data_IF_976846629297
#
_entry.id   IF_976846629297
#
_cell.length_a   1.000
_cell.length_b   1.000
_cell.length_c   1.000
_cell.angle_alpha   90.00
_cell.angle_beta   90.00
_cell.angle_gamma   90.00
#
_symmetry.space_group_name_H-M   'P 1'
#
loop_
_entity.id
_entity.type
_entity.pdbx_description
1 polymer ?
#
# COMPACT_ATOMS: atom_id res chain seq x y z
N UNK A 1 3.69 -27.20 -56.17
CA UNK A 1 3.53 -28.19 -54.73
C UNK A 1 4.85 -27.57 -54.18
N UNK A 2 5.68 -27.06 -54.52
CA UNK A 2 7.33 -26.28 -53.51
C UNK A 2 6.50 -25.45 -52.76
N UNK A 3 5.98 -24.50 -53.53
CA UNK A 3 5.72 -23.53 -52.85
C UNK A 3 4.42 -23.47 -51.17
N UNK A 4 3.67 -24.42 -51.34
CA UNK A 4 3.04 -24.78 -50.48
C UNK A 4 3.59 -24.83 -49.11
N UNK A 5 4.71 -25.97 -49.31
CA UNK A 5 5.48 -26.62 -48.30
C UNK A 5 6.05 -25.53 -47.32
N UNK A 6 6.40 -24.65 -48.46
CA UNK A 6 7.55 -23.75 -47.67
C UNK A 6 6.64 -22.86 -46.74
N UNK A 7 5.29 -22.40 -47.02
CA UNK A 7 4.42 -21.83 -46.09
C UNK A 7 3.67 -22.21 -45.09
N UNK A 8 3.68 -23.94 -45.02
CA UNK A 8 3.15 -24.61 -43.96
C UNK A 8 4.70 -24.38 -43.18
N UNK A 9 5.88 -25.00 -43.23
CA UNK A 9 7.31 -25.33 -42.64
C UNK A 9 6.85 -23.29 -41.26
N UNK A 10 7.05 -22.13 -42.74
CA UNK A 10 6.72 -21.32 -42.05
C UNK A 10 6.08 -20.55 -41.02
N UNK A 11 4.99 -21.22 -40.81
CA UNK A 11 3.76 -21.38 -39.81
C UNK A 11 4.07 -21.89 -38.66
N UNK A 12 4.41 -23.38 -39.34
CA UNK A 12 4.53 -24.15 -38.00
C UNK A 12 6.09 -23.72 -37.21
N UNK A 13 7.44 -22.84 -38.01
CA UNK A 13 8.15 -22.62 -37.31
C UNK A 13 7.31 -21.37 -36.37
N UNK A 14 6.92 -20.26 -36.87
CA UNK A 14 6.38 -19.36 -36.27
C UNK A 14 5.88 -20.00 -34.91
N UNK A 15 4.72 -20.57 -34.48
CA UNK A 15 4.15 -21.58 -33.38
C UNK A 15 5.01 -22.21 -32.18
N UNK A 16 6.24 -22.39 -33.02
CA UNK A 16 7.63 -22.96 -32.11
C UNK A 16 8.21 -21.88 -31.69
N UNK A 17 8.13 -20.84 -32.48
CA UNK A 17 9.08 -19.17 -31.59
C UNK A 17 7.97 -18.45 -30.28
N UNK A 18 6.75 -19.21 -30.25
CA UNK A 18 5.70 -18.14 -29.22
C UNK A 18 6.55 -18.83 -27.60
N UNK A 19 7.27 -18.73 -27.49
CA UNK A 19 7.98 -18.78 -26.00
C UNK A 19 6.95 -18.77 -25.24
N UNK A 20 6.11 -20.06 -24.48
CA UNK A 20 4.87 -20.25 -23.56
C UNK A 20 6.20 -19.73 -22.03
N UNK A 21 5.76 -18.08 -21.56
CA UNK A 21 6.28 -17.92 -20.54
C UNK A 21 5.64 -18.50 -19.05
N UNK A 22 6.17 -20.10 -19.23
CA UNK A 22 5.10 -20.70 -18.02
C UNK A 22 5.95 -19.68 -16.52
N UNK A 23 4.89 -19.28 -16.01
CA UNK A 23 5.26 -18.52 -14.65
C UNK A 23 4.99 -19.66 -13.62
N UNK A 24 6.15 -20.46 -13.02
CA UNK A 24 6.98 -21.69 -12.09
C UNK A 24 6.28 -20.80 -10.93
N UNK A 25 4.97 -20.84 -10.43
CA UNK A 25 4.04 -20.73 -9.21
C UNK A 25 5.22 -21.44 -8.18
N UNK A 26 5.85 -20.82 -7.23
CA UNK A 26 6.11 -21.62 -6.23
C UNK A 26 5.45 -20.97 -4.89
N UNK A 27 5.23 -22.38 -4.13
CA UNK A 27 4.33 -21.57 -2.90
C UNK A 27 5.91 -21.44 -2.25
N UNK A 28 5.29 -19.88 -1.18
CA UNK A 28 6.93 -19.31 -0.79
C UNK A 28 6.69 -19.96 0.89
N UNK A 29 5.56 -20.69 1.44
CA UNK A 29 5.51 -20.82 3.23
C UNK A 29 4.44 -21.97 3.27
N UNK A 30 4.86 -22.59 3.43
CA UNK A 30 4.05 -23.77 4.29
C UNK A 30 2.80 -23.13 5.72
N UNK A 31 1.85 -23.27 6.21
CA UNK A 31 0.73 -22.74 7.24
C UNK A 31 2.06 -23.11 8.43
N UNK A 32 2.87 -24.02 8.28
CA UNK A 32 3.86 -24.05 9.57
C UNK A 32 3.93 -22.61 9.81
N UNK A 33 4.75 -22.09 9.43
CA UNK A 33 5.64 -20.69 9.59
C UNK A 33 5.34 -19.97 9.01
N UNK A 34 3.86 -19.57 8.90
CA UNK A 34 3.06 -18.11 9.36
C UNK A 34 2.33 -17.86 10.54
N UNK A 35 2.35 -16.69 10.90
CA UNK A 35 1.36 -16.72 12.04
C UNK A 35 -0.25 -16.62 11.94
N UNK A 36 -0.78 -16.39 10.27
CA UNK A 36 -2.25 -17.09 10.22
C UNK A 36 -2.20 -17.22 8.45
N UNK A 37 -2.64 -17.88 7.90
CA UNK A 37 -2.87 -17.77 6.70
C UNK A 37 -3.88 -17.15 5.81
N UNK A 38 -4.60 -16.49 6.33
CA UNK A 38 -5.04 -15.17 6.01
C UNK A 38 -4.45 -13.98 6.18
N UNK A 39 -4.21 -13.70 4.89
CA UNK A 39 -3.16 -12.42 4.39
C UNK A 39 -4.32 -11.66 4.14
N UNK A 40 -4.03 -10.30 4.85
CA UNK A 40 -4.54 -8.91 4.34
C UNK A 40 -4.24 -8.26 4.10
N UNK A 41 -2.28 -8.28 4.09
CA UNK A 41 -1.63 -7.09 3.54
C UNK A 41 -0.59 -7.62 2.86
N UNK A 42 0.10 -7.01 1.93
CA UNK A 42 1.81 -7.11 1.43
C UNK A 42 2.56 -5.98 1.21
N UNK A 43 3.51 -5.54 1.98
CA UNK A 43 4.43 -4.67 1.20
C UNK A 43 5.98 -4.97 1.65
N UNK A 44 6.40 -4.75 0.02
CA UNK A 44 7.55 -4.81 -0.14
C UNK A 44 9.09 -3.80 0.58
N UNK A 45 10.05 -4.12 1.21
CA UNK A 45 10.74 -2.76 1.60
C UNK A 45 12.14 -2.76 0.38
N UNK A 46 13.01 -1.48 0.72
CA UNK A 46 13.95 -1.28 -0.19
C UNK A 46 15.07 -2.36 -0.48
N UNK A 47 14.76 -3.39 1.00
CA UNK A 47 16.20 -4.55 0.81
C UNK A 47 15.18 -5.78 0.32
N UNK A 48 14.39 -5.76 -0.43
CA UNK A 48 13.16 -6.79 -1.06
C UNK A 48 12.94 -7.75 -0.15
N UNK A 49 12.55 -7.42 1.34
CA UNK A 49 11.58 -7.91 2.76
C UNK A 49 10.70 -7.85 2.05
N UNK A 50 9.56 -9.12 2.40
CA UNK A 50 8.38 -9.39 1.95
C UNK A 50 7.84 -9.11 3.74
N UNK A 51 6.58 -7.52 3.74
CA UNK A 51 6.02 -8.09 5.30
C UNK A 51 4.48 -8.23 4.88
N UNK A 52 4.46 -9.13 5.55
CA UNK A 52 3.20 -9.96 5.30
C UNK A 52 2.19 -9.76 6.88
N UNK A 53 1.23 -8.90 6.26
CA UNK A 53 -0.18 -8.60 6.92
C UNK A 53 -0.98 -9.95 7.39
N UNK A 54 -1.08 -10.47 8.67
CA UNK A 54 -2.06 -11.19 8.40
C UNK A 54 -3.17 -11.25 9.58
N UNK A 55 -4.40 -11.88 9.30
CA UNK A 55 -5.52 -11.73 10.49
C UNK A 55 -5.28 -11.82 12.19
N UNK A 56 -3.66 -12.18 11.84
CA UNK A 56 -3.25 -12.66 13.53
C UNK A 56 -1.56 -12.34 13.56
N UNK A 57 -1.27 -11.46 13.22
CA UNK A 57 0.26 -11.16 13.10
C UNK A 57 0.97 -10.98 11.83
N UNK A 58 2.31 -9.83 12.36
CA UNK A 58 2.88 -9.59 11.19
C UNK A 58 4.22 -10.70 10.92
N UNK A 59 4.42 -10.66 9.59
CA UNK A 59 5.21 -11.58 9.17
C UNK A 59 6.19 -10.84 8.25
N UNK A 60 7.83 -11.56 8.51
CA UNK A 60 8.60 -10.91 7.17
C UNK A 60 9.11 -12.04 6.98
N UNK A 61 9.33 -11.81 5.03
CA UNK A 61 9.82 -12.61 4.68
C UNK A 61 10.46 -12.42 3.79
N UNK A 62 12.38 -12.79 3.81
CA UNK A 62 13.60 -12.79 3.27
C UNK A 62 13.75 -13.43 2.03
N UNK A 63 12.97 -14.55 1.69
CA UNK A 63 13.29 -15.01 0.32
C UNK A 63 13.69 -16.46 0.83
N UNK A 64 14.14 -16.59 2.27
CA UNK A 64 14.11 -18.28 2.63
C UNK A 64 13.55 -18.20 3.45
N UNK A 65 13.96 -17.92 4.76
CA UNK A 65 12.80 -17.81 6.19
C UNK A 65 11.69 -16.58 6.14
N UNK A 66 10.62 -17.11 7.10
CA UNK A 66 9.85 -16.57 7.92
C UNK A 66 10.47 -16.15 9.06
N UNK A 67 9.95 -14.74 9.72
CA UNK A 67 10.15 -14.47 10.91
C UNK A 67 8.79 -13.70 11.08
N UNK A 68 8.10 -14.41 12.26
CA UNK A 68 6.71 -13.74 12.71
C UNK A 68 7.21 -12.98 14.03
N UNK A 69 6.63 -11.75 13.62
CA UNK A 69 6.44 -10.09 14.74
C UNK A 69 5.47 -10.54 14.97
N UNK A 70 5.25 -10.82 15.74
CA UNK A 70 4.14 -11.49 17.10
C UNK A 70 4.49 -9.90 18.38
N UNK A 71 3.55 -9.18 18.54
CA UNK A 71 3.33 -8.86 19.77
C UNK A 71 3.29 -9.79 21.47
N UNK A 72 4.75 -9.96 21.43
CA UNK A 72 4.83 -10.82 23.30
C UNK A 72 4.74 -9.87 23.91
N UNK A 73 3.79 -9.51 25.22
CA UNK A 73 4.01 -9.22 26.34
C UNK A 73 5.05 -7.90 27.25
N UNK A 74 5.23 -6.85 26.51
CA UNK A 74 6.12 -6.00 26.70
C UNK A 74 6.00 -4.52 25.83
N UNK A 75 6.25 -3.45 26.37
CA UNK A 75 6.03 -2.07 26.22
C UNK A 75 6.65 -1.65 24.79
N UNK A 76 6.90 -2.77 23.81
CA UNK A 76 7.48 -2.52 22.72
C UNK A 76 6.75 -3.17 21.19
N UNK A 77 5.24 -3.15 21.83
CA UNK A 77 4.80 -3.79 20.49
C UNK A 77 3.29 -3.38 19.69
N UNK A 78 3.07 -3.88 18.73
CA UNK A 78 1.71 -3.21 18.39
C UNK A 78 0.67 -3.25 18.83
N UNK A 79 -0.19 -2.50 18.46
CA UNK A 79 -1.60 -2.17 18.84
C UNK A 79 -2.49 -3.35 18.95
N UNK A 80 -2.15 -4.39 18.01
CA UNK A 80 -3.28 -5.28 17.59
C UNK A 80 -2.44 -6.59 16.52
N UNK A 81 -2.86 -7.59 16.76
CA UNK A 81 -2.50 -8.71 16.23
C UNK A 81 -2.88 -8.39 14.64
N UNK A 82 -4.45 -7.95 14.03
CA UNK A 82 -4.82 -8.08 13.47
C UNK A 82 -4.30 -7.06 12.62
N UNK A 83 -4.12 -7.23 11.69
CA UNK A 83 -2.73 -6.08 10.43
C UNK A 83 -3.71 -6.02 9.50
N UNK A 84 -4.23 -4.92 8.96
CA UNK A 84 -5.29 -4.40 8.18
C UNK A 84 -4.62 -3.97 7.14
N UNK A 85 -3.67 -2.85 7.06
CA UNK A 85 -2.66 -2.67 6.30
C UNK A 85 -1.08 -2.62 6.50
N UNK A 86 -0.08 -2.32 5.82
CA UNK A 86 1.27 -1.85 6.28
C UNK A 86 1.75 -1.08 5.00
N UNK A 87 2.36 0.43 5.10
CA UNK A 87 2.86 0.91 4.43
C UNK A 87 4.50 1.80 4.57
N UNK A 88 5.48 1.08 3.98
CA UNK A 88 7.11 1.35 3.76
C UNK A 88 7.27 2.49 3.56
N UNK A 89 7.54 3.57 4.40
CA UNK A 89 7.96 5.26 3.56
C UNK A 89 9.29 5.44 4.12
N UNK A 90 10.43 4.68 4.04
CA UNK A 90 11.61 4.56 3.32
C UNK A 90 12.34 4.55 4.88
N UNK A 91 13.48 4.54 4.65
CA UNK A 91 14.07 4.86 6.00
C UNK A 91 14.12 4.27 7.54
N UNK A 92 14.16 2.41 6.47
CA UNK A 92 13.19 1.30 8.00
C UNK A 92 12.17 1.89 8.62
N UNK A 93 11.49 2.70 7.46
CA UNK A 93 10.04 3.10 9.08
C UNK A 93 8.98 2.43 8.03
N UNK A 94 8.22 1.74 9.01
CA UNK A 94 7.42 0.76 8.44
C UNK A 94 5.87 1.71 9.36
N UNK A 95 4.57 1.67 8.69
CA UNK A 95 3.10 2.15 9.25
C UNK A 95 2.17 1.61 9.50
N UNK A 96 2.07 0.51 10.72
CA UNK A 96 1.16 -0.58 10.56
C UNK A 96 0.06 -0.59 11.10
N UNK A 97 -1.25 -0.27 10.05
CA UNK A 97 -2.52 -0.74 10.80
C UNK A 97 -3.10 -1.77 10.80
N UNK A 98 -3.39 -1.59 12.44
CA UNK A 98 -4.29 -3.16 13.29
C UNK A 98 -5.75 -1.92 13.37
N UNK A 99 -6.27 -3.44 13.95
CA UNK A 99 -7.94 -3.06 13.96
C UNK A 99 -7.84 -1.73 15.26
N UNK A 100 -6.36 -1.57 16.28
CA UNK A 100 -7.01 -0.68 17.50
C UNK A 100 -6.05 0.48 17.49
N UNK A 101 -5.39 0.45 16.07
CA UNK A 101 -4.88 2.00 15.81
C UNK A 101 -3.65 1.68 14.55
N UNK A 102 -3.00 2.85 14.88
CA UNK A 102 -1.83 3.11 13.56
C UNK A 102 -0.24 3.17 14.54
N UNK A 103 0.36 1.92 13.96
CA UNK A 103 1.47 2.29 14.60
C UNK A 103 3.02 2.19 13.67
N UNK A 104 3.90 2.91 13.94
CA UNK A 104 5.03 3.11 13.63
C UNK A 104 6.02 2.69 14.23
N UNK A 105 6.35 1.60 13.24
CA UNK A 105 7.76 1.22 13.77
C UNK A 105 8.75 1.62 13.11
N UNK A 106 10.17 1.43 13.47
CA UNK A 106 11.43 2.38 13.23
C UNK A 106 12.67 0.96 13.70
N UNK A 107 12.49 0.25 12.18
CA UNK A 107 13.42 -1.01 12.54
C UNK A 107 14.89 -0.80 13.26
N UNK A 108 15.36 0.74 12.59
CA UNK A 108 16.71 0.89 13.06
C UNK A 108 16.97 1.29 14.60
N UNK A 109 16.29 1.57 15.27
CA UNK A 109 16.26 1.52 16.74
C UNK A 109 15.16 0.26 17.49
N UNK A 110 14.22 -0.23 16.37
CA UNK A 110 13.42 -1.32 16.72
C UNK A 110 12.40 -0.68 17.84
N UNK A 111 12.09 0.38 17.60
CA UNK A 111 11.09 1.06 18.35
C UNK A 111 10.10 0.92 17.50
N UNK A 112 8.55 0.97 18.67
CA UNK A 112 7.03 1.36 17.65
C UNK A 112 6.63 2.38 18.77
N UNK A 113 6.12 3.03 17.83
CA UNK A 113 4.85 4.58 18.20
C UNK A 113 3.88 3.90 18.02
N UNK A 114 2.78 4.39 18.86
CA UNK A 114 1.21 4.40 18.52
C UNK A 114 0.87 5.68 18.23
N UNK A 115 -0.23 5.47 17.70
CA UNK A 115 -1.21 7.18 17.39
C UNK A 115 -2.57 6.71 17.44
N UNK A 116 -3.15 6.41 18.56
CA UNK A 116 -4.46 5.72 18.92
C UNK A 116 -5.30 7.06 18.56
N UNK A 117 -5.37 8.23 18.46
CA UNK A 117 -6.14 9.11 17.25
C UNK A 117 -6.59 8.01 15.97
N UNK A 118 -5.91 7.45 15.13
CA UNK A 118 -6.22 6.43 14.22
C UNK A 118 -6.70 5.07 14.52
N UNK A 119 -8.06 5.36 15.21
CA UNK A 119 -8.78 4.01 15.33
C UNK A 119 -9.58 3.32 14.29
N UNK A 120 -10.29 2.46 13.97
CA UNK A 120 -10.75 1.50 13.12
C UNK A 120 -10.76 1.84 11.88
N UNK A 121 -11.33 2.08 10.90
CA UNK A 121 -11.37 1.18 9.14
C UNK A 121 -10.73 3.17 8.79
N UNK A 122 -9.37 3.30 8.27
CA UNK A 122 -9.14 4.16 7.58
C UNK A 122 -8.50 3.57 6.01
N UNK A 123 -8.25 4.86 5.45
CA UNK A 123 -7.13 4.86 4.15
C UNK A 123 -5.55 5.39 4.83
N UNK A 124 -5.09 4.35 4.29
CA UNK A 124 -3.36 4.49 3.99
C UNK A 124 -2.60 4.89 3.04
N UNK A 125 -2.03 5.38 2.86
CA UNK A 125 -1.35 5.17 1.54
C UNK A 125 0.23 6.41 1.55
N UNK A 126 0.76 6.37 0.25
CA UNK A 126 2.25 7.27 0.80
C UNK A 126 2.73 7.86 -0.85
N UNK A 127 3.19 8.84 -0.82
CA UNK A 127 3.54 9.73 -1.91
C UNK A 127 5.12 8.78 -2.36
N UNK A 128 5.77 9.55 -3.43
CA UNK A 128 6.37 8.84 -4.29
C UNK A 128 7.97 9.70 -3.09
N UNK A 129 7.93 10.40 -2.09
CA UNK A 129 8.98 11.42 -1.14
C UNK A 129 8.85 10.41 0.20
N UNK A 130 7.96 9.30 0.35
CA UNK A 130 7.92 8.61 1.32
C UNK A 130 6.86 9.37 2.55
N UNK A 131 5.89 10.56 2.62
CA UNK A 131 5.36 11.21 2.83
C UNK A 131 4.01 9.98 3.28
N UNK A 132 3.83 10.02 4.28
CA UNK A 132 2.40 9.13 4.66
C UNK A 132 1.22 10.09 4.77
N UNK A 133 0.32 9.21 4.11
CA UNK A 133 -1.27 10.00 4.13
C UNK A 133 -2.24 9.29 4.63
N UNK A 134 -3.04 9.75 5.44
CA UNK A 134 -4.57 8.94 5.93
C UNK A 134 -5.56 9.27 5.72
N UNK A 135 -6.90 9.07 5.29
CA UNK A 135 -7.83 9.59 5.29
C UNK A 135 -9.23 8.89 6.42
N UNK A 136 -9.23 9.46 7.20
CA UNK A 136 -9.76 8.66 8.21
C UNK A 136 -11.39 9.48 8.51
N UNK A 137 -11.73 10.67 8.29
CA UNK A 137 -12.71 11.74 8.69
C UNK A 137 -13.17 12.40 7.26
N UNK A 138 -14.76 12.06 7.10
CA UNK A 138 -15.22 13.44 6.36
C UNK A 138 -14.44 14.96 5.93
N UNK A 139 -13.86 15.45 5.23
CA UNK A 139 -13.49 16.23 4.38
C UNK A 139 -12.26 16.95 4.81
N UNK A 140 -11.25 15.89 5.57
CA UNK A 140 -10.15 16.11 5.64
C UNK A 140 -8.89 15.22 5.38
N UNK A 141 -7.73 14.63 4.81
CA UNK A 141 -6.87 14.26 4.71
C UNK A 141 -5.60 14.68 5.92
N UNK A 142 -4.79 13.40 6.74
CA UNK A 142 -3.46 14.04 7.34
C UNK A 142 -2.54 13.55 6.68
N UNK A 143 -1.46 14.15 7.36
CA UNK A 143 -0.20 13.48 6.46
C UNK A 143 0.75 13.47 7.71
N UNK A 144 1.81 12.42 8.08
CA UNK A 144 3.01 12.99 8.60
C UNK A 144 3.70 13.38 8.11
N UNK A 145 4.12 14.53 9.28
CA UNK A 145 4.78 15.74 9.13
C UNK A 145 6.25 15.62 9.76
N UNK A 146 7.16 14.99 8.63
CA UNK A 146 8.55 14.25 9.34
C UNK A 146 9.25 14.63 10.00
N UNK A 147 9.61 16.39 9.74
CA UNK A 147 9.96 17.01 10.72
C UNK A 147 9.66 17.74 11.63
N UNK A 148 8.42 17.37 12.35
CA UNK A 148 8.35 17.99 13.39
C UNK A 148 7.43 16.84 14.10
N UNK A 149 7.46 15.64 12.99
CA UNK A 149 7.51 14.42 13.94
C UNK A 149 5.40 14.33 14.06
N UNK A 150 5.15 15.03 13.58
CA UNK A 150 3.55 14.64 13.97
C UNK A 150 2.48 14.80 12.79
N UNK A 151 1.54 14.31 13.33
CA UNK A 151 0.12 14.70 11.65
C UNK A 151 -0.12 15.90 11.73
N UNK A 152 -0.13 16.32 10.26
CA UNK A 152 -0.89 17.86 10.02
C UNK A 152 -2.28 17.35 9.36
N UNK A 153 -2.84 18.21 9.35
CA UNK A 153 -4.52 18.55 8.75
C UNK A 153 -4.64 19.14 7.56
N UNK A 154 -4.93 18.43 6.36
CA UNK A 154 -5.33 19.16 4.94
C UNK A 154 -7.08 18.84 5.00
N UNK A 155 -7.60 20.49 5.15
CA UNK A 155 -9.20 20.31 4.74
C UNK A 155 -9.59 20.16 3.03
N UNK A 156 -10.14 19.27 2.66
CA UNK A 156 -10.89 18.87 1.60
C UNK A 156 -12.38 18.97 1.62
N UNK A 157 -12.55 19.72 1.21
CA UNK A 157 -14.36 19.97 0.77
C UNK A 157 -14.82 18.90 -0.21
N UNK A 158 -16.34 18.66 0.23
CA UNK A 158 -16.87 17.62 0.01
C UNK A 158 -16.50 16.33 -0.50
N UNK A 159 -15.70 15.23 -0.16
CA UNK A 159 -15.84 13.96 0.31
C UNK A 159 -16.06 13.44 1.59
N UNK A 160 -17.41 12.91 1.36
CA UNK A 160 -18.37 12.10 2.07
C UNK A 160 -17.15 10.89 2.07
N UNK A 161 -16.31 10.85 3.42
CA UNK A 161 -15.41 9.32 3.58
C UNK A 161 -16.94 8.12 3.70
N UNK A 162 -18.15 8.09 3.57
CA UNK A 162 -18.69 6.83 3.66
C UNK A 162 -18.83 6.38 2.01
N UNK A 163 -18.34 7.22 1.39
CA UNK A 163 -18.28 7.27 -0.47
C UNK A 163 -17.22 7.07 -0.45
N UNK A 164 -16.12 6.89 -0.26
CA UNK A 164 -14.57 6.62 -0.71
C UNK A 164 -14.48 4.98 -0.87
N UNK A 165 -14.02 4.55 -1.47
CA UNK A 165 -14.13 3.41 -2.05
C UNK A 165 -12.83 2.53 -1.59
N UNK A 166 -11.30 3.82 -2.34
CA UNK A 166 -10.01 3.57 -2.42
C UNK A 166 -9.15 4.76 -2.41
N UNK A 167 -7.71 4.86 -2.25
CA UNK A 167 -7.35 6.16 -2.01
C UNK A 167 -6.08 5.62 -2.55
N UNK A 168 -5.02 6.43 -3.78
CA UNK A 168 -4.21 6.04 -3.61
C UNK A 168 -3.05 7.03 -4.54
N UNK A 169 -2.03 7.09 -4.70
CA UNK A 169 -0.68 8.09 -5.04
C UNK A 169 0.02 7.23 -6.23
N UNK A 170 -0.28 8.27 -7.59
CA UNK A 170 0.49 7.93 -8.87
C UNK A 170 1.82 7.99 -9.09
N UNK A 171 2.44 7.15 -10.39
CA UNK A 171 3.46 7.70 -10.56
C UNK A 171 4.03 9.08 -10.37
N UNK A 172 3.03 9.71 -10.85
CA UNK A 172 3.25 11.50 -10.97
C UNK A 172 3.29 12.58 -9.98
N UNK A 173 3.02 11.30 -8.86
CA UNK A 173 2.92 12.10 -7.70
C UNK A 173 1.56 13.04 -7.27
N UNK A 174 0.49 12.07 -7.75
CA UNK A 174 -0.74 12.70 -7.88
C UNK A 174 -1.96 11.73 -6.99
N UNK A 175 -2.36 12.75 -6.38
CA UNK A 175 -3.37 11.97 -5.15
C UNK A 175 -4.72 11.59 -5.37
N UNK A 176 -5.34 10.79 -6.03
CA UNK A 176 -6.50 9.79 -6.35
C UNK A 176 -7.27 9.47 -5.35
N UNK A 177 -8.67 9.82 -5.07
CA UNK A 177 -9.67 9.49 -3.97
C UNK A 177 -10.88 8.95 -4.75
N UNK A 178 -10.81 7.66 -5.26
CA UNK A 178 -11.96 6.81 -5.52
C UNK A 178 -13.27 6.90 -4.55
N UNK A 179 -14.52 7.45 -5.27
CA UNK A 179 -15.26 7.43 -4.60
C UNK A 179 -16.60 6.78 -5.82
N UNK A 180 -17.60 6.66 -4.99
CA UNK A 180 -18.76 5.85 -5.53
C UNK A 180 -19.49 6.25 -6.28
N UNK A 181 -19.15 6.45 -7.80
CA UNK A 181 -19.14 7.14 -8.62
C UNK A 181 -18.71 8.30 -9.86
N UNK A 182 -17.61 8.65 -9.03
CA UNK A 182 -16.57 9.76 -9.41
C UNK A 182 -15.76 9.64 -8.65
N UNK A 183 -14.31 10.46 -9.24
CA UNK A 183 -12.61 10.31 -9.04
C UNK A 183 -12.61 11.68 -8.74
N UNK A 184 -12.07 11.60 -7.84
CA UNK A 184 -11.55 13.18 -7.55
C UNK A 184 -9.62 13.15 -7.60
N UNK A 185 -8.62 13.72 -8.22
CA UNK A 185 -7.60 13.81 -8.17
C UNK A 185 -6.69 15.35 -7.66
N UNK A 186 -5.69 15.00 -6.89
CA UNK A 186 -5.24 16.44 -6.39
C UNK A 186 -3.53 16.12 -6.56
N UNK A 187 -2.79 17.55 -6.83
CA UNK A 187 -1.69 17.40 -7.20
C UNK A 187 -1.11 18.13 -5.79
N UNK A 188 -0.11 17.11 -5.65
CA UNK A 188 0.80 16.89 -4.29
C UNK A 188 1.67 17.88 -4.44
N UNK A 189 1.45 19.22 -3.58
CA UNK A 189 2.62 20.31 -3.45
C UNK A 189 3.10 20.23 -1.93
N UNK A 190 4.32 20.33 -1.87
CA UNK A 190 5.12 20.29 -0.92
C UNK A 190 5.97 21.70 -0.80
N UNK A 191 6.46 22.32 0.55
CA UNK A 191 7.03 23.39 0.70
C UNK A 191 8.28 23.33 1.02
N UNK A 192 9.30 23.83 0.55
CA UNK A 192 11.10 22.47 0.49
C UNK A 192 11.22 23.11 1.71
N UNK A 193 11.06 24.77 2.46
CA UNK A 193 11.87 24.82 3.73
C UNK A 193 10.94 24.58 4.89
N UNK A 194 9.38 24.45 4.87
CA UNK A 194 8.91 23.85 6.37
C UNK A 194 8.66 22.48 5.82
N UNK A 195 8.59 22.00 4.68
CA UNK A 195 7.93 20.44 4.67
C UNK A 195 6.34 20.21 5.04
N UNK A 196 5.88 21.01 4.87
CA UNK A 196 4.16 21.38 4.63
C UNK A 196 3.82 20.80 3.33
N UNK A 197 2.80 20.19 3.30
CA UNK A 197 1.75 19.92 1.88
C UNK A 197 0.64 20.30 1.59
N UNK A 198 0.49 20.52 0.89
CA UNK A 198 -0.99 20.99 0.06
C UNK A 198 -1.33 20.88 -0.75
N UNK A 199 -2.68 19.92 -1.21
CA UNK A 199 -3.23 19.14 -2.23
C UNK A 199 -4.26 20.31 -3.29
N UNK A 200 -3.62 20.53 -4.75
CA UNK A 200 -4.36 21.57 -5.12
C UNK A 200 -5.22 20.06 -6.41
N UNK A 201 -6.75 20.95 -5.92
CA UNK A 201 -7.79 19.90 -6.83
C UNK A 201 -7.62 20.12 -8.38
N UNK A 202 -7.67 18.99 -9.62
CA UNK A 202 -7.01 18.81 -10.85
C UNK A 202 -8.65 19.45 -11.21
N UNK A 203 -9.12 19.88 -12.26
CA UNK A 203 -10.09 19.49 -12.90
C UNK A 203 -10.43 18.38 -13.83
N UNK A 204 -10.75 17.37 -13.01
CA UNK A 204 -10.63 15.91 -13.61
C UNK A 204 -12.01 15.91 -14.59
N UNK A 205 -11.97 15.87 -15.42
CA UNK A 205 -13.21 15.78 -16.49
C UNK A 205 -13.33 14.30 -16.57
N UNK A 206 -12.80 13.40 -16.12
CA UNK A 206 -12.52 11.74 -16.24
C UNK A 206 -13.50 11.20 -15.30
N UNK A 207 -14.79 11.24 -15.90
CA UNK A 207 -16.16 10.23 -15.45
C UNK A 207 -15.65 8.75 -16.04
N UNK A 208 -15.08 8.24 -15.19
CA UNK A 208 -15.40 6.68 -15.40
C UNK A 208 -16.83 6.59 -14.94
N UNK A 209 -17.96 6.35 -15.93
CA UNK A 209 -18.61 5.88 -15.62
C UNK A 209 -18.45 4.43 -15.27
N UNK A 210 -18.74 3.79 -14.37
CA UNK A 210 -18.62 2.29 -13.61
C UNK A 210 -19.29 1.59 -14.02
N UNK A 211 -19.67 0.66 -15.22
CA UNK A 211 -20.56 -0.09 -15.69
C UNK A 211 -21.62 -0.81 -14.77
N UNK A 212 -22.81 -0.29 -15.03
CA UNK A 212 -23.88 -0.96 -13.91
C UNK A 212 -23.97 -2.30 -13.53
N UNK A 213 -22.87 -2.51 -12.43
CA UNK A 213 -22.91 -4.17 -12.08
C UNK A 213 -24.36 -4.34 -11.25
#
# INVERSE_FOLDING_TARGET
MRKQNVFIFLFFLNLLIHNAYAYNLKQVADKEYMSNSSITSLCQDERGLMWIGTCDGLNIYDGQEIEEFKTRDKEDYLSGNLIDNIVYTGDETYWIQTYYGLNRLDRRTNTITHYNEFQKLFFMNKDNHGNLFIIQDSNCIYYYHKKEGVFKKINITGIPISDIVDFFIDGSNRMWVVMKGYNRCYDIQREDASGDITLLPQKTNLIYQTPNL
#
